data_IF_686649621879
#
_entry.id   IF_686649621879
#
_cell.length_a   1.000
_cell.length_b   1.000
_cell.length_c   1.000
_cell.angle_alpha   90.00
_cell.angle_beta   90.00
_cell.angle_gamma   90.00
#
_symmetry.space_group_name_H-M   'P 1'
#
loop_
_entity.id
_entity.type
_entity.pdbx_description
1 polymer ?
#
# COMPACT_ATOMS: atom_id res chain seq x y z
N UNK A 1 25.50 -31.49 -3.48
CA UNK A 1 24.18 -31.52 -3.62
C UNK A 1 23.37 -31.17 -2.78
N UNK A 2 23.01 -29.70 -3.09
CA UNK A 2 21.52 -29.05 -2.90
C UNK A 2 21.78 -27.20 -2.86
N UNK A 3 21.71 -27.27 -3.98
CA UNK A 3 21.23 -25.68 -4.70
C UNK A 3 19.75 -25.42 -3.90
N UNK A 4 20.14 -24.55 -2.17
CA UNK A 4 19.12 -24.38 -1.61
C UNK A 4 19.20 -22.33 -2.04
N UNK A 5 18.58 -22.46 -3.50
CA UNK A 5 18.12 -20.99 -3.17
C UNK A 5 16.99 -20.67 -2.69
N UNK A 6 17.34 -19.59 -2.03
CA UNK A 6 16.13 -19.00 -0.95
C UNK A 6 14.92 -18.89 -2.16
N UNK A 7 13.76 -19.61 -1.78
CA UNK A 7 12.55 -18.80 -2.46
C UNK A 7 12.30 -17.75 -2.03
N UNK A 8 12.01 -16.54 -2.96
CA UNK A 8 11.60 -15.08 -2.36
C UNK A 8 10.52 -15.07 -1.37
N UNK A 9 10.54 -15.28 0.17
CA UNK A 9 9.09 -15.17 0.68
C UNK A 9 8.38 -14.47 0.29
N UNK A 10 7.16 -14.70 -0.08
CA UNK A 10 5.93 -13.68 -0.58
C UNK A 10 5.39 -13.01 0.88
N UNK A 11 5.15 -12.14 0.85
CA UNK A 11 4.37 -11.24 1.85
C UNK A 11 3.39 -10.73 1.40
N UNK A 12 2.30 -10.12 1.96
CA UNK A 12 1.38 -8.59 1.63
C UNK A 12 1.29 -7.96 2.73
N UNK A 13 1.96 -6.70 2.42
CA UNK A 13 1.95 -5.27 3.32
C UNK A 13 0.91 -4.50 3.34
N UNK A 14 -0.61 -4.67 4.20
CA UNK A 14 -1.01 -3.32 4.58
C UNK A 14 -0.67 -2.48 5.26
N UNK A 15 -0.53 -0.56 4.43
CA UNK A 15 -0.16 0.49 4.69
C UNK A 15 -0.70 1.61 4.63
N UNK A 16 -0.81 2.23 6.10
CA UNK A 16 -1.28 3.76 6.10
C UNK A 16 -0.55 4.80 6.24
N UNK A 17 -0.82 5.57 5.78
CA UNK A 17 0.25 6.79 5.39
C UNK A 17 -0.36 8.23 5.94
N UNK A 18 -0.26 8.97 6.88
CA UNK A 18 -0.10 10.08 7.35
C UNK A 18 0.40 11.41 6.92
N UNK A 19 -0.11 12.50 7.02
CA UNK A 19 1.00 13.64 7.05
C UNK A 19 0.10 14.89 5.45
N UNK A 20 0.78 15.17 5.20
CA UNK A 20 0.36 15.90 3.55
C UNK A 20 0.91 15.09 2.16
N UNK A 21 -0.13 14.17 2.10
CA UNK A 21 -0.20 12.85 1.24
C UNK A 21 -1.51 13.16 0.40
N UNK A 22 -2.57 13.91 1.00
CA UNK A 22 -3.23 14.07 -0.46
C UNK A 22 -3.05 15.80 -1.11
N UNK A 23 -3.62 15.47 -2.59
CA UNK A 23 -3.36 16.54 -3.33
C UNK A 23 -1.71 16.93 -3.79
N UNK A 24 -0.92 15.72 -3.77
CA UNK A 24 0.54 15.70 -3.81
C UNK A 24 1.00 14.82 -5.01
N UNK A 25 -0.11 14.44 -5.62
CA UNK A 25 0.11 13.45 -6.72
C UNK A 25 0.25 11.35 -5.90
N UNK A 26 0.03 11.24 -4.11
CA UNK A 26 1.17 10.25 -3.84
C UNK A 26 0.25 8.88 -4.97
N UNK A 27 -0.58 8.66 -4.80
CA UNK A 27 -1.46 7.61 -5.22
C UNK A 27 -1.36 7.25 -6.81
N UNK A 28 -0.60 8.29 -7.19
CA UNK A 28 0.15 8.09 -9.03
C UNK A 28 0.97 7.52 -8.71
N UNK A 29 2.13 8.21 -7.59
CA UNK A 29 3.44 7.92 -7.73
C UNK A 29 3.22 6.49 -6.99
N UNK A 30 2.62 5.79 -6.20
CA UNK A 30 2.54 4.83 -5.67
C UNK A 30 2.60 3.69 -6.40
N UNK A 31 1.60 4.09 -7.86
CA UNK A 31 1.56 3.00 -8.69
C UNK A 31 2.50 2.73 -9.60
N UNK A 32 3.00 4.08 -10.26
CA UNK A 32 4.39 3.76 -10.72
C UNK A 32 5.30 2.92 -10.40
N UNK A 33 5.59 3.52 -8.88
CA UNK A 33 6.85 3.11 -7.97
C UNK A 33 6.56 1.25 -8.04
N UNK A 34 5.18 1.34 -7.34
CA UNK A 34 4.52 -0.11 -7.41
C UNK A 34 4.79 -1.10 -8.45
N UNK A 35 4.52 -0.38 -9.96
CA UNK A 35 4.70 -1.48 -11.12
C UNK A 35 6.38 -1.14 -11.65
N UNK A 36 7.11 -0.33 -11.38
CA UNK A 36 8.38 -0.63 -11.66
C UNK A 36 9.30 -1.86 -10.58
N UNK A 37 8.34 -1.92 -9.56
CA UNK A 37 9.11 -2.97 -8.19
C UNK A 37 8.59 -4.27 -8.78
N UNK A 38 7.60 -4.78 -9.82
CA UNK A 38 7.10 -5.32 -10.08
C UNK A 38 6.43 -5.89 -8.83
N UNK A 39 5.48 -5.08 -7.96
CA UNK A 39 4.64 -5.50 -6.84
C UNK A 39 2.85 -5.65 -7.20
N UNK A 40 1.78 -6.26 -7.03
CA UNK A 40 0.47 -6.18 -7.05
C UNK A 40 0.04 -5.49 -5.86
N UNK A 41 -1.18 -5.17 -5.88
CA UNK A 41 -2.17 -4.62 -4.89
C UNK A 41 -2.74 -3.24 -5.02
N UNK A 42 -3.30 -2.28 -4.47
CA UNK A 42 -3.80 -1.21 -4.66
C UNK A 42 -3.38 0.20 -3.68
N UNK A 43 -3.80 1.13 -3.90
CA UNK A 43 -3.56 2.60 -3.34
C UNK A 43 -5.05 2.97 -3.38
N UNK A 44 -4.97 3.87 -2.19
CA UNK A 44 -6.69 5.01 -2.27
C UNK A 44 -6.09 5.89 -1.22
N UNK A 45 -6.90 7.01 -1.19
CA UNK A 45 -7.53 8.30 -0.51
C UNK A 45 -8.29 8.09 0.64
N UNK A 46 -8.22 7.86 1.81
CA UNK A 46 -9.28 8.19 3.10
C UNK A 46 -9.62 9.02 3.44
N UNK A 47 -10.62 9.32 3.61
CA UNK A 47 -11.75 10.86 4.28
C UNK A 47 -10.82 11.14 5.15
N UNK A 48 -10.23 10.75 6.05
CA UNK A 48 -9.31 11.58 7.21
C UNK A 48 -8.12 11.97 6.45
N UNK A 49 -8.01 12.17 5.58
CA UNK A 49 -6.78 12.81 4.62
C UNK A 49 -5.41 11.91 4.67
N UNK A 50 -5.93 10.88 4.91
CA UNK A 50 -4.31 9.50 5.30
C UNK A 50 -4.88 9.06 3.62
N UNK A 51 -3.70 8.00 3.18
CA UNK A 51 -3.02 6.98 2.05
C UNK A 51 -3.59 5.57 2.45
N UNK A 52 -3.99 4.69 2.34
CA UNK A 52 -4.10 3.32 2.40
C UNK A 52 -3.56 2.90 1.44
N UNK A 53 -2.90 1.53 1.20
CA UNK A 53 -1.66 0.91 0.53
C UNK A 53 -2.17 -0.69 0.59
N UNK A 54 -2.05 -1.17 -0.20
CA UNK A 54 -2.16 -3.12 -0.12
C UNK A 54 -0.73 -3.35 -1.30
N UNK A 55 0.62 -4.00 -0.70
CA UNK A 55 1.14 -4.02 -1.14
C UNK A 55 1.75 -5.92 -1.31
N UNK A 56 1.65 -6.14 -2.01
CA UNK A 56 2.09 -8.00 -2.45
C UNK A 56 3.09 -8.05 -3.27
N UNK A 57 3.81 -8.93 -2.81
CA UNK A 57 5.31 -9.65 -3.67
C UNK A 57 6.42 -9.62 -3.10
N UNK A 58 7.47 -9.92 -2.91
CA UNK A 58 9.04 -10.84 -1.99
C UNK A 58 9.15 -9.66 -1.27
N UNK A 59 9.61 -10.29 -0.24
CA UNK A 59 9.46 -9.28 1.06
C UNK A 59 10.74 -8.08 1.23
N UNK A 60 12.00 -8.60 0.42
CA UNK A 60 12.64 -7.70 0.24
C UNK A 60 12.32 -6.19 -0.86
N UNK A 61 11.25 -6.70 -2.01
CA UNK A 61 10.94 -5.84 -2.97
C UNK A 61 10.02 -4.81 -2.19
N UNK A 62 8.99 -5.62 -1.57
CA UNK A 62 7.68 -4.99 -0.55
C UNK A 62 8.46 -4.20 0.40
N UNK A 63 9.48 -4.50 0.98
CA UNK A 63 10.78 -3.34 1.90
C UNK A 63 10.90 -2.37 1.16
N UNK A 64 11.31 -2.04 0.03
CA UNK A 64 11.82 -1.49 -0.90
C UNK A 64 10.43 -0.34 -0.82
N UNK A 65 9.72 -1.25 -1.68
CA UNK A 65 8.18 -0.04 -1.23
C UNK A 65 7.98 0.77 -0.09
N UNK A 66 8.12 -0.02 0.98
CA UNK A 66 7.74 0.58 2.18
C UNK A 66 8.91 2.04 2.80
N UNK A 67 10.21 1.65 2.32
CA UNK A 67 11.04 2.22 2.50
C UNK A 67 10.65 4.12 1.51
N UNK A 68 10.12 3.68 0.67
CA UNK A 68 9.86 4.66 -0.55
C UNK A 68 8.25 5.56 -0.08
N UNK A 69 7.67 4.23 0.76
CA UNK A 69 6.41 5.10 1.29
C UNK A 69 7.01 6.39 2.47
N UNK A 70 7.62 5.82 3.21
CA UNK A 70 8.80 7.44 4.00
C UNK A 70 8.94 8.45 3.26
N UNK A 71 9.39 8.69 2.41
CA UNK A 71 9.69 9.54 1.50
C UNK A 71 8.77 10.26 0.53
N UNK A 72 7.85 9.13 0.01
CA UNK A 72 6.89 9.43 -1.14
C UNK A 72 7.18 10.53 -2.20
N UNK A 73 5.85 11.36 -3.22
CA UNK A 73 6.44 12.01 -3.81
C UNK A 73 6.90 13.07 -3.52
N UNK A 74 7.86 14.00 -4.00
CA UNK A 74 8.31 15.11 -4.17
C UNK A 74 7.72 16.49 -3.24
N UNK A 75 6.15 16.32 -3.40
CA UNK A 75 5.39 17.17 -2.43
C UNK A 75 5.07 16.60 -1.65
N UNK A 76 5.17 15.71 -1.08
CA UNK A 76 4.62 15.27 0.41
C UNK A 76 5.42 14.91 1.51
N UNK A 77 5.06 15.46 2.38
CA UNK A 77 5.42 15.50 3.40
C UNK A 77 4.89 13.97 4.71
N UNK A 78 5.40 13.23 4.74
CA UNK A 78 5.20 11.78 5.54
C UNK A 78 5.47 11.74 6.61
N UNK A 79 4.23 12.02 7.92
CA UNK A 79 4.33 12.19 9.36
C UNK A 79 4.65 10.65 10.14
N UNK A 80 3.85 9.86 9.29
CA UNK A 80 3.80 8.33 9.98
C UNK A 80 3.18 7.62 8.86
N UNK A 81 3.89 6.31 9.60
CA UNK A 81 3.73 4.54 8.15
C UNK A 81 3.48 3.87 9.19
N UNK A 82 2.31 3.27 9.55
CA UNK A 82 1.79 2.00 10.04
C UNK A 82 1.77 0.88 8.63
N UNK A 83 2.63 -0.33 9.54
CA UNK A 83 2.58 -1.22 8.83
C UNK A 83 1.58 -2.83 8.86
N UNK A 84 0.90 -3.52 8.25
CA UNK A 84 0.76 -5.10 9.30
C UNK A 84 1.22 -5.42 8.23
N UNK A 85 1.85 -6.91 8.63
CA UNK A 85 2.22 -7.48 7.73
C UNK A 85 1.24 -8.70 7.54
N UNK A 86 0.80 -9.38 6.64
CA UNK A 86 -0.05 -10.78 6.15
C UNK A 86 0.02 -11.73 5.21
N UNK A 87 -0.77 -12.42 4.99
CA UNK A 87 -0.62 -13.19 4.21
C UNK A 87 -1.28 -13.01 2.82
N UNK A 88 -0.72 -13.53 1.71
CA UNK A 88 -0.14 -12.60 0.24
C UNK A 88 -1.74 -13.67 -0.43
N UNK A 89 -2.56 -12.90 -0.52
CA UNK A 89 -3.92 -12.79 -1.36
C UNK A 89 -3.65 -13.30 -3.04
N UNK A 90 -2.40 -13.26 -3.69
CA UNK A 90 -2.23 -13.46 -5.16
C UNK A 90 -2.84 -12.51 -5.79
N UNK A 91 -2.75 -11.40 -5.31
CA UNK A 91 -3.49 -9.83 -6.37
C UNK A 91 -3.04 -9.92 -7.61
N UNK A 92 -3.60 -9.18 -8.50
CA UNK A 92 -2.97 -9.03 -10.07
C UNK A 92 -3.10 -7.61 -9.92
N UNK A 93 -1.91 -7.01 -10.88
CA UNK A 93 -2.32 -6.06 -11.71
C UNK A 93 -1.73 -5.14 -10.04
N UNK A 94 -1.49 -3.55 -10.28
CA UNK A 94 -1.59 -2.70 -9.23
C UNK A 94 -2.49 -1.00 -9.52
N UNK A 95 -3.24 -1.17 -8.77
CA UNK A 95 -4.39 -0.11 -9.42
C UNK A 95 -4.74 1.01 -8.34
N UNK A 96 -5.59 2.70 -8.41
CA UNK A 96 -6.17 3.07 -7.64
C UNK A 96 -7.59 2.75 -7.41
N UNK A 97 -7.62 2.09 -5.83
CA UNK A 97 -8.87 2.47 -5.74
C UNK A 97 -9.67 3.96 -4.94
N UNK A 98 -11.28 3.69 -5.07
CA UNK A 98 -12.13 5.03 -4.02
C UNK A 98 -12.41 4.18 -3.15
N UNK A 99 -12.76 5.14 -2.09
CA UNK A 99 -12.66 5.13 -0.70
C UNK A 99 -14.23 4.96 -1.57
N UNK A 100 -14.46 3.13 -1.14
CA UNK A 100 -16.63 2.99 -0.73
C UNK A 100 -16.29 3.34 0.41
N UNK A 101 -17.53 3.81 0.74
CA UNK A 101 -18.58 3.60 2.03
C UNK A 101 -18.68 2.58 2.23
N UNK A 102 -18.36 1.66 3.35
CA UNK A 102 -19.25 0.36 4.01
C UNK A 102 -19.94 0.44 4.49
N UNK A 103 -21.35 0.21 4.09
CA UNK A 103 -22.29 0.53 4.70
C UNK A 103 -22.63 -0.07 6.12
N UNK A 104 -21.81 0.65 7.02
CA UNK A 104 -22.14 -0.24 8.57
C UNK A 104 -22.16 1.68 9.47
N UNK A 105 -23.76 1.43 9.72
CA UNK A 105 -24.64 0.87 9.63
C UNK A 105 -26.36 1.84 9.84
N UNK A 106 -26.78 1.40 8.93
CA UNK A 106 -28.13 1.39 9.32
C UNK A 106 -28.32 0.78 10.53
N UNK A 107 -29.81 1.86 11.33
CA UNK A 107 -30.24 0.95 12.36
C UNK A 107 -29.70 1.99 13.90
N UNK A 108 -30.57 3.00 14.52
CA UNK A 108 -31.57 2.75 14.73
C UNK A 108 -31.91 4.48 14.63
N UNK A 109 -33.61 4.55 14.84
CA UNK A 109 -34.49 4.07 14.91
C UNK A 109 -34.93 4.65 16.58
N UNK A 110 -34.97 5.91 16.84
CA UNK A 110 -36.19 6.63 17.91
C UNK A 110 -35.94 8.31 17.07
#
# INVERSE_FOLDING_TARGET
MQNTTPHPKLVRAHVFISGRVQGVGYRYSTVDTAIQLGLTGWVRNLPDGSVEAVFEGSQTVVGQMIRWCYQGPPAAMVQKVLIAYEEPENLRGFEVRRFEKSELGQEEGV
#
